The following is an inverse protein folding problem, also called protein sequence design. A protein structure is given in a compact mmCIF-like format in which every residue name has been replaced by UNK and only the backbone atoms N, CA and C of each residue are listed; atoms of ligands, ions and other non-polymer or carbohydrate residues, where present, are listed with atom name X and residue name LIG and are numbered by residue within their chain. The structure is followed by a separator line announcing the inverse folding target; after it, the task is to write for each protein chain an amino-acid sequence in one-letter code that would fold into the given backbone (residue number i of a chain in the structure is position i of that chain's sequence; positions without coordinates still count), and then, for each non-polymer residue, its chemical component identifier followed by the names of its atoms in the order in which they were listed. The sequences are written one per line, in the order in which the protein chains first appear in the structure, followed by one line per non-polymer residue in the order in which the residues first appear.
data_IF_343235686007
#
_entry.id   IF_343235686007
#
_cell.length_a   1.000
_cell.length_b   1.000
_cell.length_c   1.000
_cell.angle_alpha   90.00
_cell.angle_beta   90.00
_cell.angle_gamma   90.00
#
_symmetry.space_group_name_H-M   'P 1'
#
loop_
_entity.id
_entity.type
_entity.pdbx_description
1 polymer ?
#
# COMPACT_ATOMS: atom_id res chain seq x y z
N UNK A 1 27.55 9.69 -25.54
CA UNK A 1 26.60 8.15 -24.76
C UNK A 1 26.58 8.71 -23.12
N UNK A 2 25.42 9.08 -22.66
CA UNK A 2 24.97 9.71 -21.29
C UNK A 2 23.70 8.96 -21.19
N UNK A 3 23.29 7.48 -21.11
CA UNK A 3 22.28 7.66 -20.76
C UNK A 3 22.24 6.17 -19.65
N UNK A 4 22.98 6.52 -18.59
CA UNK A 4 23.01 5.43 -17.27
C UNK A 4 22.39 5.65 -15.77
N UNK A 5 21.74 6.75 -16.18
CA UNK A 5 21.77 7.57 -14.77
C UNK A 5 19.68 7.20 -14.70
N UNK A 6 18.94 6.37 -15.51
CA UNK A 6 17.70 6.42 -15.42
C UNK A 6 17.11 5.07 -14.71
N UNK A 7 17.80 4.17 -14.81
CA UNK A 7 17.46 3.04 -14.37
C UNK A 7 17.13 2.55 -13.32
N UNK A 8 18.42 3.38 -12.20
CA UNK A 8 18.77 3.07 -10.67
C UNK A 8 17.43 3.94 -10.00
N UNK A 9 16.48 4.41 -10.99
CA UNK A 9 15.28 4.86 -10.31
C UNK A 9 13.92 4.21 -9.88
N UNK A 10 14.22 2.83 -10.68
CA UNK A 10 12.94 2.17 -10.94
C UNK A 10 12.52 1.10 -10.24
N UNK A 11 13.59 0.83 -9.19
CA UNK A 11 12.81 -0.71 -8.65
C UNK A 11 12.76 0.06 -7.42
N UNK A 12 11.88 0.38 -7.54
CA UNK A 12 11.09 0.95 -6.27
C UNK A 12 11.14 -0.72 -4.98
N UNK A 13 11.91 -0.60 -3.86
CA UNK A 13 11.97 -1.68 -3.02
C UNK A 13 10.45 -2.18 -3.06
N UNK A 14 10.29 -3.69 -3.19
CA UNK A 14 8.71 -3.98 -2.90
C UNK A 14 8.60 -4.16 -1.29
N UNK A 15 7.16 -3.70 -0.61
CA UNK A 15 7.27 -3.64 0.55
C UNK A 15 6.50 -5.15 0.36
N UNK A 16 7.03 -6.11 1.06
CA UNK A 16 6.34 -7.62 1.32
C UNK A 16 5.45 -7.69 2.65
N UNK A 17 4.80 -8.22 2.79
CA UNK A 17 3.91 -8.64 4.14
C UNK A 17 4.47 -9.48 4.42
N UNK A 18 4.18 -10.16 5.94
CA UNK A 18 4.86 -11.20 6.28
C UNK A 18 3.84 -12.31 6.25
N UNK A 19 3.01 -12.38 5.89
CA UNK A 19 2.23 -13.57 5.69
C UNK A 19 2.74 -14.45 3.84
N UNK A 20 3.32 -13.43 3.19
CA UNK A 20 3.85 -13.78 2.70
C UNK A 20 5.66 -14.75 2.67
N UNK A 21 5.66 -15.91 2.78
CA UNK A 21 6.73 -17.08 2.98
C UNK A 21 8.10 -16.48 2.02
N UNK A 22 9.70 -16.66 2.85
CA UNK A 22 10.49 -15.73 2.28
C UNK A 22 10.87 -16.52 0.77
N UNK A 23 10.48 -18.26 0.87
CA UNK A 23 10.63 -18.74 -0.57
C UNK A 23 9.68 -18.71 -1.44
N UNK A 24 8.29 -18.02 -1.12
CA UNK A 24 7.54 -17.76 -2.23
C UNK A 24 8.00 -16.05 -2.84
N UNK A 25 8.75 -15.56 -2.14
CA UNK A 25 9.16 -14.26 -2.28
C UNK A 25 10.19 -13.99 -3.53
N UNK A 26 11.05 -14.66 -3.71
CA UNK A 26 11.98 -15.34 -4.69
C UNK A 26 11.35 -15.34 -5.51
N UNK A 27 10.22 -16.43 -6.25
CA UNK A 27 9.57 -16.20 -7.35
C UNK A 27 8.68 -15.47 -7.69
N UNK A 28 7.92 -14.80 -6.75
CA UNK A 28 7.06 -13.63 -6.88
C UNK A 28 8.25 -12.29 -7.63
N UNK A 29 9.20 -12.14 -6.85
CA UNK A 29 10.21 -10.75 -7.70
C UNK A 29 10.32 -11.47 -9.03
N UNK A 30 10.61 -12.97 -9.63
CA UNK A 30 10.74 -13.11 -10.98
C UNK A 30 9.56 -12.72 -11.40
N UNK A 31 8.41 -13.08 -10.98
CA UNK A 31 6.87 -12.59 -11.64
C UNK A 31 6.80 -11.42 -11.89
N UNK A 32 7.26 -10.52 -10.96
CA UNK A 32 7.00 -9.25 -10.95
C UNK A 32 7.89 -8.24 -11.76
N UNK A 33 8.86 -8.64 -12.41
CA UNK A 33 9.66 -8.43 -12.65
C UNK A 33 9.44 -8.17 -14.18
N UNK A 34 8.44 -9.08 -14.83
CA UNK A 34 7.61 -8.94 -16.28
C UNK A 34 6.99 -7.99 -16.02
N UNK A 35 6.13 -7.38 -14.72
CA UNK A 35 5.23 -5.87 -14.95
C UNK A 35 6.21 -4.61 -15.08
N UNK A 36 5.14 -3.70 -15.65
CA UNK A 36 5.82 -2.13 -15.78
C UNK A 36 6.26 -1.83 -14.23
N UNK A 37 7.49 -1.62 -13.86
CA UNK A 37 7.50 -0.70 -12.45
C UNK A 37 6.60 -0.44 -11.46
N UNK A 38 5.77 0.69 -12.18
CA UNK A 38 4.91 1.65 -11.50
C UNK A 38 4.18 1.02 -11.45
N UNK A 39 3.62 -0.76 -11.24
CA UNK A 39 2.31 -1.30 -10.79
C UNK A 39 2.61 -2.62 -10.02
N UNK A 40 3.75 -2.51 -10.21
CA UNK A 40 4.59 -4.17 -9.31
C UNK A 40 3.96 -4.04 -8.17
N UNK A 41 3.73 -2.89 -6.88
CA UNK A 41 3.55 -2.99 -5.89
C UNK A 41 2.07 -3.07 -5.97
N UNK A 42 1.24 -2.96 -6.46
CA UNK A 42 -0.25 -2.44 -6.92
C UNK A 42 -0.86 -4.16 -6.99
N UNK A 43 -0.36 -4.46 -7.52
CA UNK A 43 -0.22 -6.34 -7.90
C UNK A 43 0.23 -7.41 -6.75
N UNK A 44 1.63 -7.03 -6.18
CA UNK A 44 1.49 -7.37 -5.07
C UNK A 44 0.33 -7.48 -3.87
N UNK A 45 0.03 -6.06 -3.89
CA UNK A 45 -1.01 -5.57 -2.77
C UNK A 45 -2.29 -6.57 -3.74
N UNK A 46 -2.77 -6.44 -4.18
CA UNK A 46 -3.55 -7.29 -4.76
C UNK A 46 -3.64 -8.94 -4.01
N UNK A 47 -2.41 -9.60 -4.35
CA UNK A 47 -1.92 -10.96 -4.02
C UNK A 47 -2.25 -11.19 -2.62
N UNK A 48 -1.62 -10.13 -1.81
CA UNK A 48 -1.59 -10.22 -0.33
C UNK A 48 -2.89 -10.23 0.05
N UNK A 49 -3.52 -8.83 -0.69
CA UNK A 49 -5.66 -8.61 -0.44
C UNK A 49 -6.02 -10.72 -0.32
N UNK A 50 -5.66 -11.18 -1.72
CA UNK A 50 -6.41 -12.57 -1.73
C UNK A 50 -6.11 -13.44 -0.89
N UNK A 51 -4.79 -13.37 -0.46
CA UNK A 51 -3.91 -14.06 0.60
C UNK A 51 -4.55 -14.23 1.75
N UNK A 52 -5.03 -12.98 2.34
CA UNK A 52 -6.10 -12.84 3.55
C UNK A 52 -7.35 -12.72 3.47
N UNK A 53 -7.95 -13.27 2.26
CA UNK A 53 -9.21 -13.28 2.39
C UNK A 53 -9.47 -14.76 2.50
N UNK A 54 -10.84 -14.86 3.87
CA UNK A 54 -10.52 -16.45 4.43
C UNK A 54 -12.19 -17.00 3.90
N UNK A 55 -12.70 -16.25 2.94
CA UNK A 55 -13.58 -16.60 1.98
C UNK A 55 -12.84 -17.52 0.63
N UNK A 56 -12.09 -17.02 0.55
CA UNK A 56 -11.07 -17.47 -1.18
C UNK A 56 -9.51 -18.46 -0.31
N UNK A 57 -9.50 -19.49 -0.30
CA UNK A 57 -8.73 -20.40 -0.33
C UNK A 57 -8.09 -20.45 -1.65
N UNK A 58 -6.53 -19.74 -1.91
CA UNK A 58 -5.86 -19.66 -2.98
C UNK A 58 -5.10 -21.06 -3.31
N UNK A 59 -5.47 -21.80 -4.18
CA UNK A 59 -4.44 -23.56 -3.94
C UNK A 59 -3.13 -22.84 -4.43
N UNK A 60 -3.08 -22.13 -5.38
CA UNK A 60 -1.87 -21.76 -5.95
C UNK A 60 -1.71 -20.23 -5.99
N UNK A 61 -1.17 -19.97 -5.25
CA UNK A 61 -0.72 -18.43 -4.83
C UNK A 61 0.71 -17.84 -5.73
N UNK A 62 1.81 -18.41 -6.31
CA UNK A 62 2.08 -18.03 -7.50
C UNK A 62 1.68 -18.21 -8.74
N UNK A 63 0.86 -18.85 -8.92
CA UNK A 63 0.11 -19.13 -10.00
C UNK A 63 -0.77 -17.73 -10.42
N UNK A 64 -1.77 -17.87 -9.57
CA UNK A 64 -2.57 -16.70 -9.10
C UNK A 64 -1.96 -15.29 -9.22
N UNK A 65 -0.55 -14.93 -9.05
CA UNK A 65 0.15 -13.76 -9.29
C UNK A 65 0.12 -13.61 -10.70
N UNK A 66 1.26 -14.33 -11.04
CA UNK A 66 1.81 -15.18 -12.84
C UNK A 66 0.00 -14.41 -13.22
N UNK A 67 -0.97 -14.86 -13.42
CA UNK A 67 -2.11 -14.63 -13.95
C UNK A 67 -2.46 -13.45 -13.35
N UNK A 68 -2.51 -12.57 -12.68
CA UNK A 68 -3.13 -10.92 -12.68
C UNK A 68 -1.42 -10.00 -13.37
N UNK A 69 -0.45 -10.65 -13.02
CA UNK A 69 0.50 -9.63 -14.17
C UNK A 69 0.32 -10.06 -15.80
N UNK A 70 0.12 -10.72 -15.91
CA UNK A 70 -0.30 -11.56 -17.19
C UNK A 70 -1.76 -10.42 -17.92
N UNK A 71 -2.68 -10.67 -16.78
CA UNK A 71 -4.16 -9.52 -17.40
C UNK A 71 -3.29 -7.94 -17.24
N UNK A 72 -2.10 -8.01 -16.36
CA UNK A 72 -1.75 -5.99 -16.27
C UNK A 72 -0.77 -5.61 -17.70
N UNK A 73 0.03 -6.97 -18.01
CA UNK A 73 0.99 -6.59 -19.37
C UNK A 73 -0.62 -6.23 -20.06
N UNK A 74 -1.49 -6.74 -20.58
CA UNK A 74 -2.62 -6.66 -21.57
C UNK A 74 -3.78 -5.64 -21.20
N UNK A 75 -3.25 -4.99 -20.34
CA UNK A 75 -4.28 -3.74 -19.98
C UNK A 75 -5.47 -4.33 -19.38
N UNK A 76 -5.96 -5.54 -18.71
CA UNK A 76 -6.83 -5.78 -18.50
C UNK A 76 -7.44 -6.14 -17.15
N UNK A 77 -6.16 -5.93 -16.41
CA UNK A 77 -6.06 -6.16 -14.63
C UNK A 77 -6.79 -4.65 -14.03
N UNK A 78 -7.67 -5.01 -13.35
CA UNK A 78 -8.58 -4.21 -12.59
C UNK A 78 -8.60 -4.57 -11.06
N UNK A 79 -7.68 -3.93 -10.11
CA UNK A 79 -7.16 -4.15 -8.71
C UNK A 79 -8.95 -3.46 -7.68
N UNK A 80 -9.09 -5.37 -7.11
CA UNK A 80 -10.30 -5.51 -6.38
C UNK A 80 -9.99 -4.85 -4.60
N UNK A 81 -8.48 -5.21 -4.31
CA UNK A 81 -8.34 -4.99 -2.93
C UNK A 81 -6.95 -4.62 -2.83
N UNK A 82 -6.13 -4.50 -3.64
CA UNK A 82 -4.97 -3.56 -4.08
C UNK A 82 -5.68 -2.61 -3.11
N UNK A 83 -6.13 -1.75 -3.68
CA UNK A 83 -6.36 -0.46 -2.60
C UNK A 83 -6.70 -0.44 -1.36
N UNK A 84 -7.19 -1.17 -0.83
CA UNK A 84 -7.85 -1.49 0.67
C UNK A 84 -6.10 -2.15 1.43
N UNK A 85 -5.66 -2.64 0.79
CA UNK A 85 -4.17 -3.28 1.45
C UNK A 85 -2.75 -1.77 1.71
N UNK A 86 -2.82 -1.37 0.46
CA UNK A 86 -2.30 -0.51 0.07
C UNK A 86 -2.61 1.08 1.27
N UNK A 87 -4.12 1.42 1.60
CA UNK A 87 -4.14 1.91 2.92
C UNK A 87 -3.75 1.03 3.96
N UNK A 88 -4.18 -0.32 4.32
CA UNK A 88 -3.73 -0.50 5.33
C UNK A 88 -2.69 -0.80 5.88
N UNK A 89 -1.65 -0.67 5.04
CA UNK A 89 0.38 -0.22 5.17
C UNK A 89 0.46 1.20 5.30
N UNK A 90 0.09 1.99 4.89
CA UNK A 90 -0.10 3.37 5.15
C UNK A 90 -0.53 3.56 6.74
N UNK A 91 -1.95 3.01 6.83
CA UNK A 91 -2.05 3.78 8.40
C UNK A 91 -1.23 2.77 9.25
N UNK A 92 -0.47 1.22 9.28
CA UNK A 92 0.44 1.03 9.64
C UNK A 92 1.76 1.68 9.71
N UNK A 93 2.21 2.47 8.67
CA UNK A 93 3.41 2.86 8.97
C UNK A 93 3.28 4.59 9.68
N UNK A 94 1.95 4.75 9.38
CA UNK A 94 1.57 6.09 10.72
C UNK A 94 1.72 5.84 11.95
N UNK A 95 1.43 4.30 12.54
CA UNK A 95 0.93 3.91 13.79
C UNK A 95 2.36 3.45 14.27
N UNK A 96 3.45 3.21 13.45
CA UNK A 96 4.68 2.71 13.46
C UNK A 96 5.63 4.12 13.60
N UNK A 97 5.60 4.89 12.75
CA UNK A 97 5.72 6.36 12.83
C UNK A 97 5.30 7.13 14.00
N UNK A 98 4.18 6.84 14.64
CA UNK A 98 4.25 7.87 15.80
C UNK A 98 4.21 6.76 17.22
N UNK A 99 4.64 5.38 17.15
CA UNK A 99 4.45 4.72 18.11
C UNK A 99 6.78 5.01 18.48
N UNK A 100 7.33 4.99 17.47
CA UNK A 100 8.72 5.44 17.49
C UNK A 100 9.14 7.09 17.88
N UNK A 101 8.39 7.76 17.63
CA UNK A 101 8.26 9.07 17.97
C UNK A 101 7.88 9.51 19.36
N UNK A 102 6.78 8.13 19.98
CA UNK A 102 6.29 8.59 21.47
C UNK A 102 7.65 7.57 22.64
N UNK A 103 8.45 6.50 21.73
CA UNK A 103 9.74 6.02 22.05
C UNK A 103 11.30 7.09 22.40
N UNK A 104 11.48 8.19 21.42
CA UNK A 104 12.05 8.74 21.13
C UNK A 104 11.91 10.23 21.66
N UNK A 105 10.65 10.36 22.57
CA UNK A 105 10.35 11.32 23.40
C UNK A 105 11.40 11.53 25.34
N UNK A 106 12.54 12.34 25.55
CA UNK A 106 13.37 12.27 25.94
C UNK A 106 12.67 12.08 27.56
N UNK A 107 13.48 11.45 28.50
CA UNK A 107 12.39 10.99 29.84
C UNK A 107 13.35 12.23 30.45
N UNK A 108 12.91 13.33 30.68
CA UNK A 108 13.33 14.93 30.63
C UNK A 108 12.51 16.31 30.51
N UNK A 109 11.06 16.18 30.62
CA UNK A 109 10.32 17.24 30.27
C UNK A 109 9.30 17.16 31.36
N UNK A 110 9.31 17.84 33.05
CA UNK A 110 8.20 17.58 33.94
C UNK A 110 7.12 18.07 32.60
N UNK A 111 6.18 17.25 33.32
CA UNK A 111 4.63 17.42 33.03
C UNK A 111 3.74 18.88 33.87
N UNK A 112 4.20 19.97 32.93
CA UNK A 112 3.28 20.94 33.21
C UNK A 112 1.93 20.69 33.45
N UNK A 113 1.22 20.11 34.72
CA UNK A 113 0.14 19.98 35.25
C UNK A 113 -1.15 20.99 34.87
N UNK A 114 -1.57 20.93 33.57
CA UNK A 114 -2.87 21.64 33.86
C UNK A 114 -4.71 20.71 34.04
N UNK A 115 -4.83 20.84 35.10
CA UNK A 115 -6.06 20.15 35.08
C UNK A 115 -7.42 20.55 34.63
N UNK A 116 -7.98 20.01 34.18
CA UNK A 116 -9.44 20.27 33.45
C UNK A 116 -9.99 19.65 32.78
N UNK A 117 -10.94 18.43 33.33
CA UNK A 117 -12.62 18.56 33.03
C UNK A 117 -13.30 19.11 31.72
N UNK A 118 -13.75 17.98 30.68
CA UNK A 118 -14.87 17.49 31.14
C UNK A 118 -15.46 16.56 30.24
N UNK A 119 -16.24 15.03 29.94
CA UNK A 119 -16.69 14.45 29.53
C UNK A 119 -17.87 14.56 28.30
N UNK A 120 -17.81 14.16 27.19
CA UNK A 120 -18.63 13.41 26.64
C UNK A 120 -17.92 13.98 24.98
N UNK A 121 -18.52 12.97 23.77
CA UNK A 121 -19.65 12.34 23.28
C UNK A 121 -18.82 11.83 22.20
N UNK A 122 -19.23 10.47 21.24
CA UNK A 122 -18.87 9.67 20.05
C UNK A 122 -19.47 10.09 19.12
N UNK A 123 -19.00 11.10 18.44
CA UNK A 123 -19.93 11.81 16.97
C UNK A 123 -19.08 11.30 15.86
N UNK A 124 -19.78 10.82 15.05
CA UNK A 124 -20.22 10.17 13.68
C UNK A 124 -19.02 10.12 12.82
N UNK A 125 -19.33 9.66 11.72
CA UNK A 125 -18.18 9.13 10.52
C UNK A 125 -18.32 10.95 9.92
N UNK A 126 -17.00 11.07 10.03
CA UNK A 126 -16.96 12.39 9.34
C UNK A 126 -16.31 12.31 7.99
N UNK A 127 -16.55 12.91 6.58
CA UNK A 127 -16.44 13.06 5.53
C UNK A 127 -15.10 12.55 5.40
N UNK A 128 -14.24 11.88 4.37
CA UNK A 128 -13.35 11.82 4.27
C UNK A 128 -12.33 12.89 4.01
N UNK A 129 -11.03 12.69 4.32
CA UNK A 129 -10.30 13.52 4.25
C UNK A 129 -9.72 14.09 3.07
N UNK A 130 -10.21 15.87 3.34
CA UNK A 130 -10.32 16.40 1.95
C UNK A 130 -9.04 16.05 0.96
N UNK A 131 -8.36 15.96 1.66
CA UNK A 131 -6.73 15.47 0.54
C UNK A 131 -6.84 14.22 -0.07
N UNK A 132 -7.51 13.29 0.26
CA UNK A 132 -7.95 11.90 -0.47
C UNK A 132 -9.14 12.19 -2.09
N UNK A 133 -10.04 13.09 -1.62
CA UNK A 133 -10.95 13.82 -2.99
C UNK A 133 -10.41 14.26 -3.77
N UNK A 134 -9.82 15.34 -3.51
CA UNK A 134 -8.67 15.99 -4.25
C UNK A 134 -7.30 14.56 -5.35
N UNK A 135 -6.90 14.22 -4.81
CA UNK A 135 -6.20 12.79 -5.56
C UNK A 135 -7.25 11.68 -6.06
N UNK A 136 -8.59 12.02 -5.78
CA UNK A 136 -9.39 10.87 -6.61
C UNK A 136 -9.88 11.80 -8.12
N UNK A 137 -9.82 12.91 -7.69
CA UNK A 137 -10.36 14.00 -8.75
C UNK A 137 -9.66 13.84 -9.92
N UNK A 138 -8.20 14.22 -9.07
CA UNK A 138 -7.36 14.45 -10.42
C UNK A 138 -6.91 13.34 -11.32
N UNK A 139 -7.10 12.00 -10.35
CA UNK A 139 -7.38 10.50 -11.17
C UNK A 139 -8.09 10.29 -12.10
N UNK A 140 -8.95 10.73 -11.82
CA UNK A 140 -9.85 10.51 -12.59
C UNK A 140 -10.05 11.71 -13.78
N UNK A 141 -9.47 12.75 -13.37
CA UNK A 141 -9.81 13.69 -14.69
C UNK A 141 -8.68 13.49 -15.54
N UNK A 142 -7.63 13.08 -15.05
CA UNK A 142 -6.20 12.46 -16.17
C UNK A 142 -6.47 10.64 -16.73
N UNK A 143 -7.90 10.04 -16.54
CA UNK A 143 -8.28 9.13 -17.08
C UNK A 143 -9.28 9.76 -18.28
N UNK A 144 -9.73 11.02 -17.85
CA UNK A 144 -11.04 11.45 -19.14
C UNK A 144 -9.71 12.19 -20.32
N UNK A 145 -9.04 12.62 -19.89
CA UNK A 145 -8.31 13.99 -20.88
C UNK A 145 -7.12 12.96 -21.89
N UNK A 146 -7.03 11.71 -22.28
CA UNK A 146 -6.71 10.79 -23.26
C UNK A 146 -6.90 10.04 -23.87
N UNK A 147 -8.10 10.53 -24.65
CA UNK A 147 -9.08 10.17 -25.93
C UNK A 147 -8.61 11.02 -27.18
#
# INVERSE_FOLDING_TARGET
MQERGADRARSAELLWADIVPEIERSAAREILSGADPRIRQLLLDEWVGQRRNPAKQMPNPLAYLAGIVAAARGNRFVPTLALQVASGRQKQAEIAAARAAVLERPLGAPAQLAAGHDSGEPTRRGPLPEQVSEQLDEFRRKLRCRR
#
